data_IF_783541005225
#
_entry.id   IF_783541005225
#
_cell.length_a   1.000
_cell.length_b   1.000
_cell.length_c   1.000
_cell.angle_alpha   90.00
_cell.angle_beta   90.00
_cell.angle_gamma   90.00
#
_symmetry.space_group_name_H-M   'P 1'
#
loop_
_entity.id
_entity.type
_entity.pdbx_description
1 polymer ?
#
# COMPACT_ATOMS: atom_id res chain seq x y z
N UNK A 1 21.65 11.98 -1.49
CA UNK A 1 22.52 11.14 -1.98
C UNK A 1 22.91 11.50 -3.83
N UNK A 2 24.29 11.96 -4.08
CA UNK A 2 24.02 12.53 -5.33
C UNK A 2 24.59 10.81 -5.90
N UNK A 3 23.99 10.37 -7.08
CA UNK A 3 24.24 8.94 -7.98
C UNK A 3 25.22 9.93 -8.85
N UNK A 4 26.65 9.26 -9.32
CA UNK A 4 27.07 9.78 -10.86
C UNK A 4 26.93 8.19 -11.37
N UNK A 5 27.06 8.47 -12.29
CA UNK A 5 26.75 7.32 -13.64
C UNK A 5 27.54 7.14 -14.39
N UNK A 6 28.37 6.18 -13.87
CA UNK A 6 29.84 5.98 -14.95
C UNK A 6 29.74 4.97 -16.05
N UNK A 7 28.53 4.22 -16.23
CA UNK A 7 27.98 3.80 -17.49
C UNK A 7 26.94 3.74 -17.54
N UNK A 8 26.37 3.25 -18.77
CA UNK A 8 24.83 3.18 -19.07
C UNK A 8 24.63 2.53 -20.33
N UNK A 9 23.70 1.28 -20.17
CA UNK A 9 23.03 0.84 -21.75
C UNK A 9 21.78 0.61 -21.54
N UNK A 10 20.69 0.55 -22.38
CA UNK A 10 19.66 0.53 -22.78
C UNK A 10 19.46 -1.07 -23.57
N UNK A 11 18.60 -1.52 -23.06
CA UNK A 11 17.90 -3.21 -23.12
C UNK A 11 16.59 -3.42 -23.77
N UNK A 12 16.74 -3.97 -24.92
CA UNK A 12 15.13 -4.09 -25.52
C UNK A 12 15.01 -5.65 -24.95
N UNK A 13 13.86 -5.43 -24.15
CA UNK A 13 13.83 -6.91 -23.75
C UNK A 13 11.89 -7.28 -24.66
N UNK A 14 12.20 -8.55 -24.87
CA UNK A 14 10.52 -9.11 -25.37
C UNK A 14 10.47 -10.33 -25.16
N UNK A 15 9.28 -10.60 -24.37
CA UNK A 15 9.10 -11.65 -23.32
C UNK A 15 8.87 -12.54 -24.64
N UNK A 16 8.59 -12.81 -26.09
CA UNK A 16 8.86 -13.76 -26.75
C UNK A 16 10.60 -14.20 -27.02
N UNK A 17 11.25 -13.49 -26.49
CA UNK A 17 12.37 -13.90 -26.19
C UNK A 17 12.99 -14.07 -24.85
N UNK A 18 12.22 -14.33 -24.41
CA UNK A 18 12.34 -14.72 -22.64
C UNK A 18 13.34 -16.30 -22.79
N UNK A 19 14.33 -16.40 -21.68
CA UNK A 19 14.91 -17.79 -21.78
C UNK A 19 13.82 -18.98 -20.95
N UNK A 20 13.47 -18.48 -20.19
CA UNK A 20 12.84 -19.65 -18.90
C UNK A 20 11.00 -18.39 -18.58
N UNK A 21 10.15 -19.32 -18.14
CA UNK A 21 8.96 -18.45 -17.00
C UNK A 21 7.78 -18.04 -18.36
N UNK A 22 6.66 -18.02 -17.53
CA UNK A 22 5.50 -17.61 -18.10
C UNK A 22 5.64 -16.83 -19.08
N UNK A 23 4.43 -15.78 -19.98
CA UNK A 23 4.50 -14.25 -20.36
C UNK A 23 4.24 -13.56 -19.27
N UNK A 24 3.45 -13.71 -18.14
CA UNK A 24 3.08 -12.24 -17.46
C UNK A 24 4.81 -12.57 -16.37
N UNK A 25 5.33 -13.71 -16.03
CA UNK A 25 6.74 -13.91 -15.24
C UNK A 25 7.97 -14.61 -16.49
N UNK A 26 8.52 -13.31 -17.10
CA UNK A 26 9.18 -13.92 -18.22
C UNK A 26 10.74 -14.22 -17.70
N UNK A 27 11.75 -14.38 -18.15
CA UNK A 27 13.14 -14.51 -17.19
C UNK A 27 13.84 -14.52 -18.13
N UNK A 28 14.86 -13.29 -18.76
CA UNK A 28 15.97 -13.05 -19.64
C UNK A 28 17.14 -13.95 -18.70
N UNK A 29 17.87 -14.13 -19.74
CA UNK A 29 19.29 -14.92 -19.32
C UNK A 29 20.25 -13.66 -20.94
N UNK A 30 20.70 -13.02 -19.68
CA UNK A 30 22.20 -12.20 -20.49
C UNK A 30 23.33 -12.87 -20.68
N UNK A 31 23.86 -13.10 -21.93
CA UNK A 31 25.06 -13.89 -22.61
C UNK A 31 26.13 -12.86 -21.58
N UNK A 32 27.11 -14.08 -21.27
CA UNK A 32 28.60 -13.44 -20.21
C UNK A 32 29.40 -12.13 -20.80
N UNK A 33 28.98 -11.75 -21.84
CA UNK A 33 29.79 -10.49 -22.57
C UNK A 33 29.33 -9.31 -21.90
N UNK A 34 28.35 -9.30 -21.44
CA UNK A 34 27.84 -7.92 -20.03
C UNK A 34 29.51 -7.29 -19.47
N UNK A 35 30.45 -7.95 -19.38
CA UNK A 35 31.65 -7.41 -18.97
C UNK A 35 31.59 -5.62 -19.07
N UNK A 36 31.13 -4.84 -19.87
CA UNK A 36 31.08 -3.69 -19.26
C UNK A 36 30.29 -3.06 -18.25
N UNK A 37 29.65 -3.74 -17.52
CA UNK A 37 28.37 -3.48 -16.71
C UNK A 37 29.18 -4.31 -15.06
N UNK A 38 30.02 -4.97 -15.33
CA UNK A 38 30.56 -5.28 -13.94
C UNK A 38 30.78 -4.05 -12.94
N UNK A 39 30.22 -3.86 -12.16
CA UNK A 39 30.89 -2.70 -11.34
C UNK A 39 31.98 -3.47 -10.08
N UNK A 40 32.43 -1.51 -10.37
CA UNK A 40 33.85 -2.33 -9.54
C UNK A 40 33.43 -2.03 -7.86
N UNK A 41 34.46 -1.53 -7.45
CA UNK A 41 34.41 -1.52 -5.72
C UNK A 41 34.00 -0.15 -5.74
N UNK A 42 32.57 0.07 -4.84
CA UNK A 42 31.70 0.58 -4.63
C UNK A 42 31.10 1.76 -6.09
N UNK A 43 30.33 0.69 -6.68
CA UNK A 43 29.39 0.81 -7.88
C UNK A 43 28.73 -0.08 -7.52
N UNK A 44 27.90 0.24 -7.83
CA UNK A 44 26.43 -0.53 -8.00
C UNK A 44 25.53 -0.52 -9.15
N UNK A 45 24.48 -1.55 -9.33
CA UNK A 45 24.15 -1.50 -10.66
C UNK A 45 22.30 -0.76 -10.13
N UNK A 46 22.34 0.14 -11.20
CA UNK A 46 20.80 0.58 -11.54
C UNK A 46 20.13 0.21 -12.50
N UNK A 47 18.82 -0.20 -11.96
CA UNK A 47 17.75 -0.71 -13.31
C UNK A 47 16.48 0.16 -13.04
N UNK A 48 16.36 1.16 -14.33
CA UNK A 48 14.97 1.36 -14.69
C UNK A 48 14.32 1.06 -15.75
N UNK A 49 12.99 1.15 -15.49
CA UNK A 49 12.49 1.49 -17.01
C UNK A 49 11.94 2.27 -17.99
N UNK A 50 12.22 2.33 -19.08
CA UNK A 50 12.02 3.61 -19.55
C UNK A 50 10.99 3.48 -20.54
N UNK A 51 10.19 2.48 -21.25
CA UNK A 51 9.34 1.94 -22.12
C UNK A 51 8.88 0.79 -21.74
N UNK A 52 7.16 0.72 -21.66
CA UNK A 52 6.51 -0.74 -22.20
C UNK A 52 5.44 -0.80 -22.75
N UNK A 53 5.38 -2.18 -24.09
CA UNK A 53 4.00 -1.91 -24.65
C UNK A 53 3.72 -3.09 -24.94
N UNK A 54 2.47 -3.54 -23.78
CA UNK A 54 1.48 -4.68 -23.30
C UNK A 54 0.14 -4.40 -24.69
N UNK A 55 0.14 -5.82 -25.37
CA UNK A 55 -1.11 -6.05 -25.61
C UNK A 55 -2.25 -5.83 -24.42
N UNK A 56 -3.36 -4.82 -23.85
CA UNK A 56 -4.68 -5.31 -22.85
C UNK A 56 -5.08 -6.99 -23.61
N UNK A 57 -4.81 -8.20 -23.50
CA UNK A 57 -5.19 -9.33 -23.07
C UNK A 57 -5.79 -10.21 -22.29
N UNK A 58 -5.11 -9.83 -21.06
CA UNK A 58 -5.21 -10.24 -19.42
C UNK A 58 -7.13 -10.12 -19.54
N UNK A 59 -7.88 -10.86 -18.66
CA UNK A 59 -9.42 -10.53 -18.32
C UNK A 59 -9.13 -9.44 -16.74
N UNK A 60 -10.50 -9.10 -17.22
CA UNK A 60 -10.52 -8.22 -15.84
C UNK A 60 -11.60 -9.24 -14.66
N UNK A 61 -12.06 -10.35 -15.28
CA UNK A 61 -12.27 -11.51 -14.08
C UNK A 61 -11.32 -12.24 -14.51
N UNK A 62 -11.31 -12.69 -13.03
CA UNK A 62 -9.99 -14.23 -13.16
C UNK A 62 -10.19 -15.04 -11.99
N UNK A 63 -9.71 -16.33 -12.15
CA UNK A 63 -10.11 -17.16 -11.05
C UNK A 63 -10.02 -16.48 -9.42
N UNK A 64 -9.41 -15.27 -9.15
CA UNK A 64 -9.37 -15.24 -8.03
C UNK A 64 -9.80 -13.80 -7.58
N UNK A 65 -10.96 -13.05 -8.71
CA UNK A 65 -12.11 -12.31 -8.13
C UNK A 65 -13.85 -12.87 -8.49
N UNK A 66 -13.62 -13.95 -9.38
CA UNK A 66 -14.45 -14.31 -10.00
C UNK A 66 -15.77 -14.82 -9.10
N UNK A 67 -15.86 -14.99 -7.53
CA UNK A 67 -16.59 -15.63 -6.78
C UNK A 67 -17.36 -15.16 -5.90
N UNK A 68 -18.06 -15.38 -5.41
CA UNK A 68 -18.99 -15.25 -3.93
C UNK A 68 -19.81 -16.51 -4.05
N UNK A 69 -20.30 -16.30 -2.39
CA UNK A 69 -21.31 -17.38 -1.98
C UNK A 69 -22.85 -16.78 -1.72
N UNK A 70 -23.65 -17.36 -1.92
CA UNK A 70 -24.97 -17.00 -1.76
C UNK A 70 -25.90 -17.95 -0.64
N UNK A 71 -26.24 -17.81 -0.03
CA UNK A 71 -27.16 -18.57 1.08
C UNK A 71 -28.62 -18.01 1.39
N UNK A 72 -29.51 -19.53 0.81
CA UNK A 72 -30.79 -18.86 0.21
C UNK A 72 -31.77 -19.49 1.99
N UNK A 73 -32.63 -18.65 2.22
CA UNK A 73 -33.66 -19.56 3.24
C UNK A 73 -35.14 -18.96 2.70
N UNK A 74 -36.24 -20.01 3.03
CA UNK A 74 -37.20 -20.50 2.84
C UNK A 74 -38.39 -21.13 3.49
N UNK A 75 -39.59 -20.77 3.76
CA UNK A 75 -40.47 -21.53 4.06
C UNK A 75 -41.38 -21.85 3.23
N UNK A 76 -41.51 -23.46 3.16
CA UNK A 76 -41.57 -24.26 2.46
C UNK A 76 -43.19 -25.37 3.11
N UNK A 77 -44.09 -25.07 2.87
CA UNK A 77 -45.05 -26.36 3.52
C UNK A 77 -45.00 -25.83 4.97
N UNK A 78 -44.17 -24.87 5.65
CA UNK A 78 -44.20 -24.12 6.98
C UNK A 78 -43.26 -24.96 7.83
N UNK A 79 -41.71 -24.96 7.06
CA UNK A 79 -40.77 -25.77 7.07
C UNK A 79 -39.95 -24.60 6.51
N UNK A 80 -39.14 -24.29 7.60
CA UNK A 80 -37.64 -23.56 7.30
C UNK A 80 -36.72 -24.07 6.18
N UNK A 81 -36.62 -24.40 5.38
CA UNK A 81 -35.49 -24.92 4.13
C UNK A 81 -34.20 -23.61 4.03
N UNK A 82 -32.80 -24.61 4.00
CA UNK A 82 -31.47 -23.61 3.68
C UNK A 82 -31.17 -24.33 2.41
N UNK A 83 -30.25 -23.20 1.45
CA UNK A 83 -29.63 -23.77 0.21
C UNK A 83 -28.77 -22.83 0.24
N UNK A 84 -27.39 -23.38 0.14
CA UNK A 84 -26.29 -22.43 -0.10
C UNK A 84 -25.26 -22.65 -0.93
N UNK A 85 -24.80 -22.09 -2.14
CA UNK A 85 -23.86 -22.02 -3.20
C UNK A 85 -22.53 -21.04 -3.49
N UNK A 86 -21.44 -21.48 -4.25
CA UNK A 86 -21.30 -20.49 -5.15
C UNK A 86 -21.61 -20.10 -6.37
N UNK A 87 -21.51 -18.89 -6.40
CA UNK A 87 -21.88 -18.52 -7.78
C UNK A 87 -19.95 -18.13 -8.14
N UNK A 88 -20.43 -18.22 -9.57
CA UNK A 88 -18.87 -18.58 -10.11
C UNK A 88 -19.51 -17.72 -11.76
N UNK A 89 -18.48 -16.58 -12.16
CA UNK A 89 -18.09 -15.87 -13.19
C UNK A 89 -17.60 -16.66 -14.03
N UNK A 90 -17.65 -16.74 -15.41
CA UNK A 90 -17.07 -17.08 -16.54
C UNK A 90 -15.69 -16.11 -16.74
N UNK A 91 -14.66 -16.62 -16.65
CA UNK A 91 -13.18 -15.38 -17.10
C UNK A 91 -13.43 -14.80 -18.32
N UNK A 92 -13.11 -14.06 -18.00
CA UNK A 92 -13.52 -12.59 -19.27
C UNK A 92 -13.47 -11.25 -18.73
N UNK A 93 -13.85 -10.58 -20.06
CA UNK A 93 -13.98 -9.28 -19.91
C UNK A 93 -15.54 -8.54 -20.37
N UNK A 94 -16.31 -8.37 -19.24
CA UNK A 94 -17.55 -7.92 -19.04
C UNK A 94 -17.56 -6.14 -19.61
N UNK A 95 -19.06 -5.84 -20.28
CA UNK A 95 -19.49 -4.91 -20.46
C UNK A 95 -20.60 -4.55 -19.33
N UNK A 96 -21.11 -3.53 -19.09
CA UNK A 96 -22.23 -3.88 -18.12
C UNK A 96 -23.24 -4.34 -18.46
N UNK A 97 -23.77 -4.37 -19.56
CA UNK A 97 -24.93 -5.15 -19.80
C UNK A 97 -24.75 -6.91 -20.24
N UNK A 98 -23.13 -7.21 -20.44
CA UNK A 98 -23.36 -8.68 -20.58
C UNK A 98 -23.29 -8.96 -19.26
N UNK A 99 -22.47 -8.45 -18.25
CA UNK A 99 -22.10 -8.23 -16.95
C UNK A 99 -23.96 -8.38 -16.15
N UNK A 100 -24.82 -7.82 -16.01
CA UNK A 100 -26.03 -7.95 -15.96
C UNK A 100 -26.88 -9.16 -16.63
N UNK A 101 -26.23 -9.23 -17.75
CA UNK A 101 -26.89 -10.69 -18.20
C UNK A 101 -26.69 -11.75 -17.20
N UNK A 102 -25.41 -11.90 -17.63
CA UNK A 102 -24.19 -13.34 -16.93
C UNK A 102 -24.44 -13.72 -15.27
N UNK A 103 -24.62 -12.42 -14.55
CA UNK A 103 -24.98 -12.26 -13.40
C UNK A 103 -26.12 -12.79 -13.14
N UNK A 104 -27.27 -12.39 -13.49
CA UNK A 104 -28.91 -13.12 -13.38
C UNK A 104 -29.06 -14.26 -13.82
N UNK A 105 -28.26 -14.23 -14.71
CA UNK A 105 -28.17 -16.60 -15.33
C UNK A 105 -27.63 -16.86 -14.12
N UNK A 106 -26.42 -16.39 -13.95
CA UNK A 106 -25.72 -17.51 -12.81
C UNK A 106 -26.55 -17.29 -11.00
N UNK A 107 -26.66 -16.14 -10.97
CA UNK A 107 -27.94 -16.15 -9.92
C UNK A 107 -29.02 -17.09 -9.84
N UNK A 108 -29.75 -17.34 -10.89
CA UNK A 108 -31.01 -17.70 -11.27
C UNK A 108 -30.82 -19.39 -11.64
N UNK A 109 -29.27 -19.44 -11.83
CA UNK A 109 -28.67 -20.80 -11.68
C UNK A 109 -28.93 -21.88 -10.33
N UNK A 110 -29.42 -22.94 -10.37
CA UNK A 110 -29.79 -23.81 -9.32
C UNK A 110 -30.17 -23.16 -8.40
N UNK A 111 -30.97 -21.68 -8.08
CA UNK A 111 -31.64 -21.20 -7.36
C UNK A 111 -32.88 -22.25 -7.11
N UNK A 112 -33.05 -22.46 -5.54
CA UNK A 112 -34.06 -23.68 -5.33
C UNK A 112 -35.48 -22.40 -5.07
N UNK A 113 -35.83 -21.50 -4.05
CA UNK A 113 -36.36 -20.91 -3.37
C UNK A 113 -36.75 -19.99 -4.45
N UNK A 114 -35.55 -18.39 -4.78
CA UNK A 114 -36.14 -17.64 -5.21
C UNK A 114 -35.66 -17.21 -7.10
N UNK A 115 -36.71 -16.21 -7.38
CA UNK A 115 -36.29 -15.57 -8.84
C UNK A 115 -35.52 -14.15 -8.86
N UNK A 116 -34.46 -14.46 -9.28
CA UNK A 116 -33.36 -12.95 -9.19
C UNK A 116 -33.54 -12.05 -10.49
N UNK A 117 -33.66 -10.90 -10.59
CA UNK A 117 -33.70 -9.78 -11.40
C UNK A 117 -32.40 -8.62 -10.74
N UNK A 118 -31.33 -8.46 -11.61
CA UNK A 118 -30.57 -7.35 -11.33
C UNK A 118 -30.95 -6.44 -12.89
N UNK A 119 -30.86 -4.88 -12.35
CA UNK A 119 -30.85 -3.72 -12.90
C UNK A 119 -29.92 -2.77 -12.51
N UNK A 120 -29.70 -1.89 -13.48
CA UNK A 120 -28.55 -1.00 -13.77
C UNK A 120 -28.97 0.19 -13.22
N UNK A 121 -28.42 0.66 -12.05
CA UNK A 121 -29.32 2.18 -11.00
C UNK A 121 -28.26 3.57 -11.60
N UNK A 122 -28.34 4.14 -12.51
CA UNK A 122 -27.30 5.14 -13.20
C UNK A 122 -27.18 5.97 -12.00
N UNK A 123 -27.88 6.32 -10.67
CA UNK A 123 -27.84 7.38 -10.48
C UNK A 123 -26.59 7.25 -8.96
N UNK A 124 -26.24 5.93 -8.74
CA UNK A 124 -25.14 5.56 -8.30
C UNK A 124 -24.55 4.78 -8.81
N UNK A 125 -24.28 4.60 -10.12
CA UNK A 125 -23.22 3.69 -10.80
C UNK A 125 -23.55 2.35 -10.10
N UNK A 126 -24.45 1.71 -9.58
CA UNK A 126 -24.53 0.70 -9.39
C UNK A 126 -25.15 -0.61 -9.59
N UNK A 127 -25.75 -1.64 -8.87
CA UNK A 127 -27.06 -2.54 -9.45
C UNK A 127 -27.85 -2.53 -8.29
N UNK A 128 -28.81 -2.77 -8.59
CA UNK A 128 -30.01 -2.78 -7.57
C UNK A 128 -30.68 -4.34 -7.86
N UNK A 129 -30.57 -5.30 -6.84
CA UNK A 129 -30.92 -7.06 -6.91
C UNK A 129 -32.50 -7.10 -6.42
N UNK A 130 -33.46 -7.62 -6.56
CA UNK A 130 -34.79 -7.90 -6.90
C UNK A 130 -34.44 -8.94 -6.67
N UNK A 131 -35.37 -10.02 -5.33
CA UNK A 131 -35.25 -10.93 -5.52
C UNK A 131 -36.94 -11.29 -5.37
N UNK A 132 -37.58 -12.22 -5.62
CA UNK A 132 -38.99 -12.64 -5.84
C UNK A 132 -38.89 -14.22 -5.14
N UNK A 133 -39.79 -14.96 -4.48
CA UNK A 133 -39.89 -16.30 -3.75
C UNK A 133 -40.80 -16.90 -5.25
N UNK A 134 -40.43 -18.15 -5.95
CA UNK A 134 -40.71 -18.73 -6.35
C UNK A 134 -42.39 -19.81 -5.55
N UNK A 135 -43.15 -19.91 -7.01
CA UNK A 135 -44.77 -20.95 -6.40
C UNK A 135 -44.49 -21.53 -5.37
N UNK A 136 -44.98 -21.06 -4.38
CA UNK A 136 -45.31 -22.36 -2.57
C UNK A 136 -44.39 -21.70 -2.16
N UNK A 137 -43.26 -20.76 -2.17
CA UNK A 137 -42.68 -20.66 -1.29
C UNK A 137 -42.75 -18.72 -1.03
N UNK A 138 -42.71 -18.77 0.73
CA UNK A 138 -42.54 -17.62 1.23
C UNK A 138 -41.31 -17.31 1.99
N UNK A 139 -41.30 -15.82 2.57
CA UNK A 139 -40.25 -15.19 3.24
C UNK A 139 -39.91 -15.77 4.02
N UNK A 140 -39.31 -16.68 5.16
CA UNK A 140 -39.37 -16.49 6.80
C UNK A 140 -39.46 -15.21 7.56
N UNK A 141 -40.51 -15.96 8.33
CA UNK A 141 -40.47 -14.74 9.15
C UNK A 141 -39.36 -14.18 10.38
N UNK A 142 -38.53 -15.01 10.25
CA UNK A 142 -37.28 -14.73 10.46
C UNK A 142 -35.85 -14.56 9.33
N UNK A 143 -35.61 -12.80 9.52
CA UNK A 143 -34.78 -12.80 8.58
C UNK A 143 -33.23 -13.18 8.68
N UNK A 144 -31.96 -12.89 7.87
CA UNK A 144 -32.33 -13.15 6.79
C UNK A 144 -32.34 -14.44 5.91
N UNK A 145 -33.44 -13.74 4.84
CA UNK A 145 -33.92 -14.51 3.59
C UNK A 145 -32.56 -14.89 2.66
N UNK A 146 -32.21 -14.28 2.22
CA UNK A 146 -31.01 -14.37 1.45
C UNK A 146 -29.75 -13.33 1.90
N UNK A 147 -28.69 -13.73 1.94
CA UNK A 147 -27.36 -13.31 2.14
C UNK A 147 -26.32 -13.60 0.65
N UNK A 148 -25.84 -12.63 0.65
CA UNK A 148 -24.48 -12.32 -0.60
C UNK A 148 -23.48 -11.87 0.54
N UNK A 149 -23.01 -13.16 0.41
CA UNK A 149 -21.42 -12.86 1.01
C UNK A 149 -20.47 -13.00 0.63
N UNK A 150 -19.93 -12.04 0.45
CA UNK A 150 -18.34 -11.52 0.11
C UNK A 150 -16.76 -11.75 0.89
N UNK A 151 -17.16 -11.97 1.99
CA UNK A 151 -15.88 -12.81 2.84
C UNK A 151 -15.20 -13.96 2.44
N UNK A 152 -13.70 -13.69 2.02
CA UNK A 152 -12.68 -14.42 1.34
C UNK A 152 -12.69 -16.00 2.24
N UNK A 153 -12.62 -15.98 3.46
CA UNK A 153 -12.50 -17.01 3.93
C UNK A 153 -13.85 -17.99 3.89
N UNK A 154 -14.98 -17.29 4.15
CA UNK A 154 -15.63 -18.25 3.74
C UNK A 154 -16.32 -18.85 2.34
N UNK A 155 -15.76 -17.92 1.55
CA UNK A 155 -15.85 -18.37 -0.15
C UNK A 155 -14.77 -19.52 -0.59
N UNK A 156 -13.48 -19.21 0.47
CA UNK A 156 -12.59 -20.35 -0.06
C UNK A 156 -12.87 -22.06 1.09
N UNK A 157 -13.81 -21.58 1.88
CA UNK A 157 -13.90 -22.51 2.81
C UNK A 157 -14.75 -24.03 1.52
N UNK A 158 -15.91 -23.13 0.64
CA UNK A 158 -16.97 -23.51 0.01
C UNK A 158 -16.33 -23.87 -0.92
N UNK A 159 -15.67 -23.40 -1.53
CA UNK A 159 -15.06 -23.76 -3.09
C UNK A 159 -13.56 -24.81 -3.21
N UNK A 160 -13.16 -24.45 -2.12
CA UNK A 160 -11.40 -25.35 -2.03
C UNK A 160 -10.99 -24.65 -3.33
N UNK A 161 -10.73 -23.32 -3.39
CA UNK A 161 -10.26 -22.51 -4.56
C UNK A 161 -9.01 -21.28 -3.96
N UNK A 162 -8.15 -21.01 -3.68
CA UNK A 162 -6.99 -19.99 -3.19
C UNK A 162 -7.67 -19.09 -4.26
N UNK A 163 -8.83 -18.00 -3.10
CA UNK A 163 -9.05 -17.18 -4.11
C UNK A 163 -8.13 -15.25 -2.95
N UNK A 164 -8.04 -14.53 -3.87
CA UNK A 164 -7.30 -13.23 -3.55
C UNK A 164 -8.16 -12.65 -3.07
N UNK A 165 -9.71 -11.79 -3.76
CA UNK A 165 -10.62 -11.16 -3.90
C UNK A 165 -12.15 -12.38 -4.12
N UNK A 166 -12.73 -11.75 -3.35
CA UNK A 166 -14.10 -12.05 -3.91
C UNK A 166 -14.69 -11.26 -5.22
N UNK A 167 -15.98 -11.55 -6.08
CA UNK A 167 -16.40 -11.00 -7.08
C UNK A 167 -16.89 -9.47 -6.26
N UNK A 168 -16.79 -8.98 -5.00
CA UNK A 168 -17.25 -7.53 -4.62
C UNK A 168 -17.11 -6.58 -5.05
N UNK A 169 -16.31 -6.10 -5.74
CA UNK A 169 -15.91 -4.84 -6.87
C UNK A 169 -17.04 -5.14 -7.90
N UNK A 170 -16.88 -6.11 -8.65
CA UNK A 170 -17.93 -6.09 -9.98
C UNK A 170 -18.87 -5.87 -9.96
N UNK A 171 -19.36 -6.69 -8.51
CA UNK A 171 -21.00 -6.13 -8.02
C UNK A 171 -21.68 -5.03 -7.18
N UNK A 172 -20.00 -4.75 -7.01
CA UNK A 172 -20.35 -2.87 -6.39
C UNK A 172 -20.53 -2.62 -5.21
N UNK A 173 -19.40 -4.18 -4.53
CA UNK A 173 -19.73 -4.00 -2.71
C UNK A 173 -18.25 -4.05 -2.22
N UNK A 174 -17.91 -3.65 -0.56
CA UNK A 174 -16.77 -3.79 -0.42
C UNK A 174 -16.45 -4.80 0.07
N UNK A 175 -15.40 -4.76 0.28
CA UNK A 175 -14.33 -6.14 0.84
C UNK A 175 -14.88 -6.86 1.89
N UNK A 176 -14.71 -8.13 1.97
CA UNK A 176 -15.42 -8.93 3.22
C UNK A 176 -16.54 -8.63 3.73
N UNK A 177 -17.56 -7.91 3.31
CA UNK A 177 -18.97 -7.93 3.46
C UNK A 177 -19.80 -9.12 3.37
N UNK A 178 -21.05 -9.14 4.21
CA UNK A 178 -21.64 -9.90 4.09
C UNK A 178 -23.31 -8.48 4.19
N UNK A 179 -24.40 -9.08 2.74
CA UNK A 179 -24.96 -8.56 2.37
C UNK A 179 -26.17 -9.02 2.78
N UNK A 180 -27.20 -8.57 3.91
CA UNK A 180 -28.63 -9.41 4.23
C UNK A 180 -29.70 -8.44 3.29
N UNK A 181 -30.09 -9.06 2.47
CA UNK A 181 -31.27 -8.72 1.39
C UNK A 181 -32.31 -8.34 2.50
N UNK A 182 -32.94 -6.55 2.60
CA UNK A 182 -34.25 -6.46 3.29
C UNK A 182 -35.58 -6.82 2.92
N UNK A 183 -36.61 -7.48 3.06
CA UNK A 183 -38.21 -7.77 2.66
C UNK A 183 -38.47 -6.08 2.62
N UNK A 184 -39.11 -5.88 1.68
CA UNK A 184 -40.37 -4.95 0.60
C UNK A 184 -41.21 -5.32 0.91
N UNK A 185 -42.43 -4.13 1.53
CA UNK A 185 -43.75 -4.27 1.45
C UNK A 185 -44.61 -5.62 0.43
N UNK A 186 -44.13 -5.64 -0.63
CA UNK A 186 -44.67 -6.06 -1.69
C UNK A 186 -44.24 -8.06 -1.90
N UNK A 187 -43.42 -8.35 -0.43
CA UNK A 187 -42.96 -9.40 -0.09
C UNK A 187 -42.05 -9.43 -1.14
N UNK A 188 -40.97 -8.94 -1.47
CA UNK A 188 -39.70 -9.17 -2.18
C UNK A 188 -38.75 -8.65 -1.48
N UNK A 189 -37.79 -9.37 -1.97
CA UNK A 189 -36.28 -8.82 -1.41
C UNK A 189 -35.49 -8.13 -1.90
N UNK A 190 -34.65 -7.52 -1.40
CA UNK A 190 -34.20 -6.38 -1.98
C UNK A 190 -32.74 -5.79 -1.51
N UNK A 191 -31.63 -5.70 -2.18
CA UNK A 191 -30.73 -4.70 -1.85
C UNK A 191 -29.55 -4.00 -2.86
N UNK A 192 -29.41 -2.68 -2.73
CA UNK A 192 -28.31 -2.01 -3.72
C UNK A 192 -27.02 -2.11 -3.42
N UNK A 193 -26.17 -2.15 -4.90
CA UNK A 193 -24.63 -1.99 -4.74
C UNK A 193 -24.46 -0.68 -3.17
N UNK A 194 -23.49 -0.49 -2.10
CA UNK A 194 -23.19 0.07 -1.31
C UNK A 194 -22.16 0.95 -2.32
N UNK A 195 -21.30 0.32 -3.14
CA UNK A 195 -20.07 1.07 -3.33
C UNK A 195 -20.39 1.36 -5.54
N UNK A 196 -19.82 1.92 -6.35
CA UNK A 196 -19.82 2.61 -7.72
C UNK A 196 -19.39 0.87 -8.24
N UNK A 197 -19.79 0.34 -8.86
CA UNK A 197 -19.44 -0.93 -9.64
C UNK A 197 -18.76 -1.20 -10.53
N UNK A 198 -17.30 -2.04 -10.65
CA UNK A 198 -16.33 -1.94 -11.31
C UNK A 198 -16.30 -2.99 -12.23
N UNK A 199 -16.92 -3.15 -13.48
CA UNK A 199 -17.54 -3.95 -14.18
C UNK A 199 -16.36 -3.85 -15.48
N UNK A 200 -15.01 -2.62 -15.64
CA UNK A 200 -13.69 -2.10 -16.57
C UNK A 200 -13.01 -2.58 -15.64
N UNK A 201 -12.54 -2.56 -14.42
CA UNK A 201 -11.78 -2.00 -13.54
C UNK A 201 -11.14 -2.67 -12.67
N UNK A 202 -11.19 -4.36 -12.70
CA UNK A 202 -10.28 -5.16 -11.59
C UNK A 202 -9.14 -4.68 -11.47
N UNK A 203 -8.56 -4.45 -13.13
CA UNK A 203 -6.59 -4.17 -13.06
C UNK A 203 -7.06 -2.92 -13.50
N UNK A 204 -6.81 -1.35 -12.48
CA UNK A 204 -6.66 -0.02 -12.93
C UNK A 204 -4.90 0.42 -14.07
N UNK A 205 -3.95 -0.56 -12.92
CA UNK A 205 -2.78 -0.77 -12.71
C UNK A 205 -2.33 -1.78 -13.40
N UNK A 206 -0.96 -1.66 -14.27
CA UNK A 206 -0.13 -2.98 -13.97
C UNK A 206 1.53 -2.52 -12.98
N UNK A 207 1.93 -2.83 -12.63
CA UNK A 207 3.47 -2.70 -12.59
C UNK A 207 4.21 -4.15 -12.76
N UNK A 208 5.45 -3.42 -13.50
CA UNK A 208 6.57 -4.17 -13.17
C UNK A 208 7.48 -4.30 -12.43
N UNK A 209 7.67 -6.02 -12.19
CA UNK A 209 8.09 -5.64 -11.03
C UNK A 209 9.82 -6.71 -10.90
N UNK A 210 10.86 -6.63 -10.22
CA UNK A 210 11.63 -7.58 -10.68
C UNK A 210 11.02 -8.97 -9.37
N UNK A 211 11.04 -9.78 -9.93
CA UNK A 211 11.03 -10.97 -9.13
C UNK A 211 12.06 -11.79 -8.61
N UNK A 212 13.52 -11.68 -9.27
CA UNK A 212 14.62 -11.97 -8.60
C UNK A 212 14.84 -11.69 -6.95
N UNK A 213 14.82 -12.15 -6.00
CA UNK A 213 14.66 -11.64 -4.60
C UNK A 213 16.01 -11.40 -3.82
N UNK A 214 17.46 -11.11 -4.83
CA UNK A 214 18.45 -11.24 -4.34
C UNK A 214 18.94 -9.87 -4.19
N UNK A 215 18.49 -9.30 -2.67
CA UNK A 215 19.46 -8.28 -2.12
C UNK A 215 19.14 -6.86 -3.04
N UNK A 216 17.74 -6.71 -3.70
CA UNK A 216 17.75 -5.26 -4.27
C UNK A 216 17.36 -3.98 -3.12
N UNK A 217 17.64 -3.26 -3.07
CA UNK A 217 17.45 -2.09 -2.64
C UNK A 217 16.60 -1.33 -3.59
N UNK A 218 14.94 -1.51 -3.26
CA UNK A 218 14.19 -0.75 -4.27
C UNK A 218 13.69 0.78 -3.59
N UNK A 219 13.92 1.88 -4.58
CA UNK A 219 13.45 3.26 -3.79
C UNK A 219 11.96 3.44 -3.73
N UNK A 220 11.09 2.51 -4.19
CA UNK A 220 9.68 2.65 -3.93
C UNK A 220 9.55 2.13 -2.63
N UNK A 221 8.77 2.35 -1.56
CA UNK A 221 7.72 1.31 -0.40
C UNK A 221 6.16 1.34 -0.87
N UNK A 222 5.73 0.38 -0.38
CA UNK A 222 4.15 0.41 -0.50
C UNK A 222 3.72 0.93 0.84
N UNK A 223 2.41 1.74 0.22
CA UNK A 223 2.59 2.38 1.55
C UNK A 223 1.62 0.74 3.10
N UNK A 224 1.73 0.85 3.86
CA UNK A 224 1.37 0.19 4.76
C UNK A 224 2.12 -1.54 4.72
N UNK A 225 3.35 -1.44 3.87
CA UNK A 225 4.36 -2.93 3.78
C UNK A 225 5.56 -1.24 4.16
N UNK A 226 6.37 -1.74 4.94
CA UNK A 226 7.60 -1.48 5.23
C UNK A 226 8.94 -2.05 4.41
N UNK A 227 8.25 -2.88 3.43
CA UNK A 227 9.46 -3.77 2.33
C UNK A 227 9.22 -2.81 1.41
N UNK A 228 10.83 -2.73 0.96
CA UNK A 228 11.48 -2.57 -0.11
C UNK A 228 10.46 -3.06 -1.34
N UNK A 229 9.89 -2.01 -2.39
CA UNK A 229 9.45 -2.57 -3.44
C UNK A 229 10.36 -3.10 -4.64
N UNK A 230 10.41 -4.00 -5.66
CA UNK A 230 11.19 -4.33 -6.76
C UNK A 230 10.78 -3.58 -7.84
N UNK A 231 9.54 -2.25 -7.76
CA UNK A 231 8.36 -2.10 -8.71
C UNK A 231 9.91 -0.98 -9.67
N UNK A 232 9.91 -1.81 -11.08
CA UNK A 232 10.40 -0.69 -11.96
C UNK A 232 9.67 0.11 -13.46
N UNK A 233 8.12 0.05 -13.18
CA UNK A 233 7.51 0.95 -12.97
C UNK A 233 5.83 0.61 -12.68
N UNK A 234 5.26 1.72 -13.82
CA UNK A 234 3.23 1.80 -13.15
C UNK A 234 3.15 2.15 -14.39
N UNK A 235 2.06 0.98 -15.14
CA UNK A 235 1.56 1.27 -16.53
C UNK A 235 -0.56 1.71 -16.00
N UNK A 236 -0.46 2.52 -15.95
CA UNK A 236 -2.22 2.79 -16.16
C UNK A 236 -2.72 2.07 -17.12
N UNK A 237 -3.42 1.34 -16.62
CA UNK A 237 -4.73 0.46 -17.78
C UNK A 237 -5.82 1.86 -18.31
N UNK A 238 -5.17 2.48 -19.51
CA UNK A 238 -6.23 3.42 -19.36
C UNK A 238 -6.95 3.35 -21.48
N UNK A 239 -7.09 2.41 -21.92
CA UNK A 239 -7.67 1.51 -22.78
C UNK A 239 -8.72 0.73 -22.86
N UNK A 240 -9.08 0.24 -23.90
CA UNK A 240 -10.44 -0.59 -24.12
C UNK A 240 -9.55 -1.95 -24.06
N UNK A 241 -10.22 -3.26 -24.03
CA UNK A 241 -9.41 -4.26 -24.01
C UNK A 241 -9.31 -4.74 -25.37
N UNK A 242 -7.65 -5.40 -25.57
CA UNK A 242 -7.35 -5.60 -27.43
C UNK A 242 -6.42 -4.63 -27.43
N UNK A 243 -6.69 -2.95 -26.46
CA UNK A 243 -5.87 -1.92 -26.72
C UNK A 243 -4.45 -2.08 -26.60
N UNK A 244 -3.67 -1.38 -26.99
CA UNK A 244 -2.28 -1.31 -26.44
C UNK A 244 -1.91 -0.42 -25.38
N UNK A 245 -1.73 -1.20 -24.35
CA UNK A 245 -0.84 0.08 -23.40
C UNK A 245 0.84 0.14 -23.45
N UNK A 246 0.37 1.97 -23.64
CA UNK A 246 2.45 2.27 -23.97
C UNK A 246 2.52 2.85 -22.72
N UNK A 247 3.67 2.80 -22.18
CA UNK A 247 4.53 3.29 -21.25
C UNK A 247 5.43 3.99 -21.87
N UNK A 248 5.55 5.24 -20.97
CA UNK A 248 7.50 5.81 -21.52
C UNK A 248 7.05 7.09 -20.41
N UNK A 249 8.72 6.71 -19.87
CA UNK A 249 9.26 7.25 -18.88
C UNK A 249 10.37 7.70 -18.74
N UNK A 250 11.16 8.79 -19.47
CA UNK A 250 12.26 9.86 -19.34
C UNK A 250 12.82 9.43 -18.45
N UNK A 251 12.53 9.62 -17.37
CA UNK A 251 12.78 10.58 -15.68
C UNK A 251 12.61 9.60 -14.87
N UNK A 252 12.33 8.01 -14.64
CA UNK A 252 11.60 7.03 -14.10
C UNK A 252 11.97 7.37 -12.75
N UNK A 253 10.92 7.69 -11.63
CA UNK A 253 11.13 7.87 -10.52
C UNK A 253 11.32 6.25 -9.82
N UNK A 254 10.85 4.85 -10.72
CA UNK A 254 10.84 4.02 -10.32
C UNK A 254 12.44 3.43 -11.05
N UNK A 255 13.07 2.86 -9.88
CA UNK A 255 14.44 2.71 -10.10
C UNK A 255 15.06 1.06 -9.16
N UNK A 256 15.32 0.48 -9.19
CA UNK A 256 15.96 -0.61 -8.28
C UNK A 256 17.43 -0.63 -8.54
N UNK A 257 18.25 -0.59 -7.43
CA UNK A 257 19.48 -1.05 -6.98
C UNK A 257 19.72 -2.57 -6.80
N UNK A 258 20.67 -2.60 -7.63
CA UNK A 258 21.16 -4.24 -7.75
C UNK A 258 22.23 -4.72 -6.81
N UNK A 259 22.37 -5.12 -5.80
CA UNK A 259 23.64 -5.48 -4.78
C UNK A 259 24.34 -6.28 -5.83
N UNK A 260 23.83 -7.38 -6.22
CA UNK A 260 24.97 -8.02 -6.94
C UNK A 260 25.44 -7.38 -8.39
N UNK A 261 27.38 -8.24 -8.31
CA UNK A 261 28.09 -7.76 -8.82
C UNK A 261 28.03 -8.39 -10.19
N UNK A 262 27.36 -8.96 -10.65
CA UNK A 262 26.49 -9.86 -12.27
C UNK A 262 24.82 -9.44 -12.06
N UNK A 263 24.92 -9.06 -13.00
CA UNK A 263 23.48 -9.81 -13.98
C UNK A 263 23.66 -10.66 -14.97
N UNK A 264 23.20 -11.75 -14.62
CA UNK A 264 23.08 -13.14 -15.39
C UNK A 264 22.51 -13.15 -15.84
N UNK A 265 20.77 -12.72 -15.18
CA UNK A 265 19.19 -13.45 -15.41
C UNK A 265 18.73 -12.09 -14.31
N UNK A 266 17.94 -11.51 -15.47
CA UNK A 266 16.86 -10.75 -14.79
C UNK A 266 14.88 -11.52 -14.91
N UNK A 267 14.49 -11.57 -13.60
CA UNK A 267 13.37 -12.30 -14.09
C UNK A 267 12.42 -10.97 -13.21
N UNK A 268 11.26 -10.87 -14.40
CA UNK A 268 10.69 -9.45 -14.07
C UNK A 268 8.78 -10.58 -13.94
N UNK A 269 8.09 -9.67 -13.52
CA UNK A 269 6.69 -10.16 -13.31
C UNK A 269 5.65 -9.14 -13.63
N UNK A 270 4.60 -9.21 -14.20
CA UNK A 270 3.40 -8.10 -14.32
C UNK A 270 2.84 -8.46 -13.66
N UNK A 271 2.35 -7.25 -12.67
CA UNK A 271 1.10 -7.56 -11.55
C UNK A 271 -0.02 -6.49 -11.45
N UNK A 272 -0.59 -6.79 -11.13
CA UNK A 272 -1.41 -5.83 -10.58
C UNK A 272 -1.56 -5.07 -9.25
N UNK A 273 -2.14 -4.22 -9.17
CA UNK A 273 -2.01 -3.72 -7.96
C UNK A 273 -2.21 -3.97 -6.56
N UNK A 274 -2.51 -5.44 -6.32
CA UNK A 274 -2.88 -5.84 -5.24
C UNK A 274 -1.59 -7.14 -5.47
N UNK A 275 -0.73 -7.14 -6.14
CA UNK A 275 0.88 -7.55 -6.57
C UNK A 275 0.35 -9.24 -6.90
N UNK A 276 -0.92 -9.59 -7.22
CA UNK A 276 -1.44 -10.86 -7.96
C UNK A 276 -0.86 -10.74 -9.59
N UNK A 277 -0.04 -12.13 -10.01
CA UNK A 277 0.43 -12.13 -11.31
C UNK A 277 -0.38 -11.92 -12.55
N UNK A 278 -0.29 -11.03 -13.26
CA UNK A 278 -0.98 -11.11 -14.58
C UNK A 278 -0.44 -12.22 -15.57
N UNK A 279 -1.11 -13.17 -16.28
CA UNK A 279 -0.79 -13.22 -17.18
C UNK A 279 -1.24 -12.75 -19.08
N UNK A 280 -0.88 -11.91 -19.65
CA UNK A 280 -0.87 -11.62 -20.95
C UNK A 280 -1.13 -12.71 -21.38
N UNK A 281 -2.12 -12.53 -22.81
CA UNK A 281 -1.87 -13.69 -23.64
C UNK A 281 -1.17 -13.36 -24.64
N UNK A 282 -0.43 -12.48 -24.84
CA UNK A 282 0.74 -11.90 -25.97
C UNK A 282 1.44 -11.36 -25.71
N UNK A 283 2.94 -11.72 -26.49
CA UNK A 283 4.28 -11.45 -25.82
C UNK A 283 4.55 -9.35 -25.57
N UNK A 284 4.21 -9.26 -24.90
CA UNK A 284 5.01 -7.68 -24.44
C UNK A 284 6.55 -7.26 -24.52
N UNK A 285 6.53 -6.11 -24.84
CA UNK A 285 8.01 -5.81 -24.82
C UNK A 285 8.55 -4.62 -23.73
N UNK A 286 9.36 -4.40 -23.39
CA UNK A 286 9.97 -3.21 -22.51
C UNK A 286 11.50 -2.72 -22.68
N UNK A 287 11.66 -1.07 -22.64
CA UNK A 287 13.22 -1.45 -22.49
C UNK A 287 13.73 -0.68 -21.27
N UNK A 288 14.78 -1.50 -20.80
CA UNK A 288 14.98 -1.22 -19.56
C UNK A 288 16.56 -0.65 -19.54
N UNK A 289 16.65 0.88 -18.96
CA UNK A 289 18.03 0.97 -18.35
C UNK A 289 18.54 0.53 -17.78
N UNK A 290 19.93 0.13 -17.80
CA UNK A 290 21.05 -0.03 -16.67
C UNK A 290 21.59 0.40 -16.56
N UNK A 291 22.20 1.04 -15.32
CA UNK A 291 22.78 1.82 -15.29
C UNK A 291 24.43 1.48 -13.89
N UNK A 292 25.27 1.20 -14.23
CA UNK A 292 26.62 1.45 -13.57
C UNK A 292 26.48 2.74 -12.43
N UNK A 293 26.16 2.91 -11.11
CA UNK A 293 26.50 4.33 -10.18
C UNK A 293 27.49 4.41 -9.34
N UNK A 294 28.16 5.59 -9.05
CA UNK A 294 28.76 5.32 -7.72
C UNK A 294 28.10 6.36 -7.00
N UNK A 295 28.08 6.14 -5.58
CA UNK A 295 27.62 6.95 -4.61
C UNK A 295 28.95 8.15 -4.08
N UNK A 296 28.95 9.48 -4.67
CA UNK A 296 29.53 10.31 -4.13
C UNK A 296 29.42 10.56 -2.67
N UNK A 297 30.42 9.79 -1.90
CA UNK A 297 30.10 10.49 -0.33
C UNK A 297 30.81 11.50 -0.31
N UNK A 298 31.48 11.98 -0.95
CA UNK A 298 31.99 13.75 -0.67
C UNK A 298 31.21 14.56 -0.17
N UNK A 299 30.15 14.63 -1.26
CA UNK A 299 28.83 15.78 -1.64
C UNK A 299 27.97 15.71 0.00
N UNK A 300 27.81 14.51 0.46
CA UNK A 300 26.84 14.28 1.85
C UNK A 300 27.98 14.56 3.08
N UNK A 301 28.91 14.51 3.38
CA UNK A 301 30.26 15.27 4.45
C UNK A 301 30.10 16.57 4.17
N UNK A 302 30.21 16.80 2.78
CA UNK A 302 30.70 18.43 2.47
C UNK A 302 29.06 19.27 2.58
N UNK A 303 28.43 18.46 2.80
CA UNK A 303 26.76 19.29 2.77
C UNK A 303 26.21 19.25 4.20
N UNK A 304 27.00 18.33 5.52
CA UNK A 304 26.55 17.80 6.63
C UNK A 304 27.22 18.89 7.27
N UNK A 305 29.11 19.29 6.59
CA UNK A 305 29.78 20.31 7.47
C UNK A 305 29.37 21.90 7.18
N UNK A 306 28.63 21.82 6.02
CA UNK A 306 27.94 22.77 5.73
C UNK A 306 27.12 23.44 6.65
N UNK A 307 25.97 22.68 6.77
CA UNK A 307 25.09 22.54 7.70
C UNK A 307 25.64 22.92 9.33
N UNK A 308 26.51 21.78 9.53
CA UNK A 308 26.90 21.92 10.62
C UNK A 308 27.51 23.31 11.17
N UNK A 309 28.49 24.12 10.19
CA UNK A 309 28.85 25.47 10.18
C UNK A 309 27.51 26.20 10.21
N UNK A 310 26.61 26.50 9.89
CA UNK A 310 25.71 26.88 9.76
C UNK A 310 25.13 27.25 11.14
N UNK A 311 25.10 25.99 11.66
CA UNK A 311 23.89 25.55 12.83
C UNK A 311 25.08 26.24 14.14
N UNK A 312 26.53 26.41 13.77
CA UNK A 312 27.41 26.51 14.62
C UNK A 312 27.84 28.37 14.84
N UNK A 313 27.55 28.73 13.51
CA UNK A 313 27.42 30.15 13.47
C UNK A 313 25.89 30.91 13.92
N UNK A 314 24.36 30.28 14.01
CA UNK A 314 23.58 30.29 14.52
C UNK A 314 23.42 30.50 15.77
N UNK A 315 24.17 29.23 16.46
CA UNK A 315 24.54 29.41 17.95
C UNK A 315 25.51 30.32 18.47
N UNK A 316 26.50 30.93 18.05
CA UNK A 316 27.53 31.76 18.11
C UNK A 316 26.39 32.95 18.13
N UNK A 317 26.14 33.19 16.89
CA UNK A 317 25.06 34.72 16.89
C UNK A 317 24.13 35.19 18.25
N UNK A 318 23.59 33.71 18.69
CA UNK A 318 22.25 33.45 19.52
C UNK A 318 23.16 33.69 21.14
N UNK A 319 24.35 33.13 21.38
CA UNK A 319 25.05 33.56 22.77
C UNK A 319 25.59 34.98 22.86
N UNK A 320 25.80 35.63 21.58
CA UNK A 320 26.02 37.09 21.31
C UNK A 320 25.04 38.06 21.69
N UNK A 321 23.95 37.83 21.29
CA UNK A 321 22.75 38.24 21.85
C UNK A 321 22.28 38.34 23.06
N UNK A 322 22.81 37.17 23.64
CA UNK A 322 21.98 36.74 24.82
C UNK A 322 23.03 37.43 25.94
N UNK A 323 24.17 37.45 25.01
CA UNK A 323 25.54 38.40 26.46
C UNK A 323 24.88 39.68 25.93
N UNK A 324 24.51 40.63 24.77
CA UNK A 324 24.34 41.30 24.85
C UNK A 324 23.09 42.11 26.11
N UNK A 325 22.23 41.24 25.81
CA UNK A 325 20.70 41.28 26.58
C UNK A 325 20.99 41.23 28.29
N UNK A 326 21.94 40.60 28.41
CA UNK A 326 22.86 40.53 29.60
C UNK A 326 23.56 41.63 30.34
N UNK A 327 24.22 42.68 29.55
CA UNK A 327 24.74 43.50 29.69
C UNK A 327 23.93 44.83 29.48
N UNK A 328 22.78 44.69 28.88
CA UNK A 328 21.96 45.74 28.77
C UNK A 328 21.01 45.56 30.64
N UNK A 329 20.61 44.18 31.15
CA UNK A 329 19.48 44.49 31.80
C UNK A 329 20.99 45.12 33.21
N UNK A 330 22.15 44.27 33.19
CA UNK A 330 23.01 44.77 34.47
C UNK A 330 23.13 46.31 34.53
N UNK A 331 23.26 46.58 33.41
CA UNK A 331 23.48 48.06 32.93
C UNK A 331 22.22 49.07 33.53
N UNK A 332 21.04 48.50 33.39
CA UNK A 332 19.67 49.03 34.17
C UNK A 332 19.84 48.80 34.91
N UNK A 333 20.15 47.74 36.04
CA UNK A 333 20.40 47.39 37.30
C UNK A 333 21.02 48.26 37.96
N UNK A 334 22.91 48.56 37.59
CA UNK A 334 23.22 49.68 37.60
C UNK A 334 22.94 50.81 38.37
N UNK A 335 21.64 51.38 37.13
CA UNK A 335 21.02 52.59 37.42
C UNK A 335 19.92 52.66 37.81
N UNK A 336 19.37 51.42 38.39
CA UNK A 336 18.03 51.57 39.25
C UNK A 336 18.77 51.56 40.77
N UNK A 337 20.01 50.73 40.79
CA UNK A 337 20.66 51.17 42.03
C UNK A 337 21.26 52.31 42.68
N UNK A 338 21.51 53.09 41.65
CA UNK A 338 21.80 54.39 42.06
C UNK A 338 20.59 55.48 42.29
N UNK A 339 19.34 55.09 41.67
CA UNK A 339 18.26 55.70 42.00
C UNK A 339 17.34 55.39 43.45
N UNK A 340 17.15 54.48 43.54
CA UNK A 340 16.91 53.92 44.90
C UNK A 340 17.57 54.49 46.01
N UNK A 341 17.34 55.28 46.77
CA UNK A 341 17.17 56.24 47.76
C UNK A 341 18.07 55.14 48.91
N UNK A 342 19.29 56.33 49.45
CA UNK A 342 19.96 55.93 50.39
C UNK A 342 19.49 55.34 51.81
N UNK A 343 18.38 55.85 51.94
CA UNK A 343 16.99 55.22 53.29
C UNK A 343 17.01 53.92 53.10
N UNK A 344 16.98 53.06 52.23
CA UNK A 344 16.38 51.84 52.16
C UNK A 344 18.15 50.69 53.17
N UNK A 345 19.51 51.26 53.03
CA UNK A 345 20.40 50.42 53.32
C UNK A 345 20.43 50.11 54.91
N UNK A 346 19.45 50.38 55.73
CA UNK A 346 19.36 50.27 57.09
C UNK A 346 18.76 49.24 57.66
N UNK A 347 17.87 48.92 56.40
CA UNK A 347 16.42 47.50 56.59
C UNK A 347 17.35 46.59 56.78
N UNK A 348 18.49 46.04 55.99
CA UNK A 348 18.43 44.76 55.41
C UNK A 348 20.14 44.13 56.66
N UNK A 349 19.99 44.80 57.19
CA UNK A 349 21.12 44.65 58.09
C UNK A 349 20.54 43.15 59.43
N UNK A 350 19.07 43.50 59.51
CA UNK A 350 18.31 42.49 60.31
C UNK A 350 18.05 41.48 59.88
N UNK A 351 18.04 41.27 58.43
CA UNK A 351 17.31 40.00 58.11
C UNK A 351 18.48 39.23 57.39
N UNK A 352 19.59 38.98 58.24
CA UNK A 352 20.62 38.08 57.70
C UNK A 352 20.91 36.95 58.48
N UNK A 353 20.44 37.39 59.55
CA UNK A 353 20.69 36.08 60.66
C UNK A 353 19.87 35.36 60.62
N UNK A 354 18.93 35.10 59.70
CA UNK A 354 18.09 34.17 59.93
C UNK A 354 17.69 33.02 58.33
N UNK A 355 18.66 33.71 57.75
CA UNK A 355 18.29 33.26 56.31
C UNK A 355 19.80 32.14 56.08
N UNK A 356 20.59 31.95 57.26
CA UNK A 356 21.87 31.02 57.50
C UNK A 356 21.09 29.81 57.57
N UNK A 357 20.16 29.64 58.82
CA UNK A 357 20.05 27.62 58.95
C UNK A 357 18.65 27.45 58.56
N UNK A 358 18.08 28.00 56.99
CA UNK A 358 17.02 27.43 56.41
C UNK A 358 17.93 26.63 54.85
N UNK A 359 19.32 27.17 54.97
CA UNK A 359 19.79 26.58 53.94
C UNK A 359 20.62 24.88 53.86
N UNK A 360 20.72 24.55 55.56
CA UNK A 360 21.80 23.48 55.55
C UNK A 360 20.76 22.06 55.61
N UNK A 361 19.09 22.33 55.90
CA UNK A 361 18.54 21.17 55.45
C UNK A 361 17.69 20.99 53.83
N UNK A 362 17.88 21.58 53.12
CA UNK A 362 17.60 21.24 51.80
C UNK A 362 19.02 20.26 50.91
N UNK A 363 19.74 20.16 51.20
CA UNK A 363 20.93 19.19 50.55
C UNK A 363 21.06 18.12 51.24
N UNK A 364 20.24 17.76 51.66
CA UNK A 364 20.68 16.01 52.29
C UNK A 364 19.38 15.19 51.34
N UNK A 365 18.29 15.88 50.85
CA UNK A 365 17.49 14.89 50.04
C UNK A 365 17.23 14.74 49.13
N UNK A 366 18.42 15.32 48.26
CA UNK A 366 19.00 15.22 47.08
C UNK A 366 19.70 13.62 46.74
N UNK A 367 20.31 13.22 47.89
CA UNK A 367 21.42 12.27 47.60
C UNK A 367 21.00 10.57 47.79
N UNK A 368 19.42 10.37 47.54
CA UNK A 368 19.12 9.18 47.93
C UNK A 368 18.25 8.57 47.01
N UNK A 369 17.72 9.28 45.73
CA UNK A 369 16.87 8.63 44.53
C UNK A 369 17.61 8.75 43.06
N UNK A 370 18.84 7.61 43.43
CA UNK A 370 19.74 7.25 42.23
C UNK A 370 20.84 6.16 42.39
N UNK A 371 19.52 5.25 43.12
CA UNK A 371 20.15 3.86 42.51
C UNK A 371 18.57 2.81 42.85
N UNK A 372 17.95 2.72 42.05
CA UNK A 372 17.26 1.05 41.74
C UNK A 372 16.69 1.11 40.31
N UNK A 373 17.26 0.75 39.63
CA UNK A 373 16.14 0.49 38.40
C UNK A 373 17.16 -0.49 37.10
N UNK A 374 16.99 -1.55 38.07
CA UNK A 374 17.54 -2.97 37.87
C UNK A 374 16.47 -3.56 36.23
N UNK A 375 17.78 -3.85 35.10
CA UNK A 375 16.85 -4.10 34.14
C UNK A 375 16.18 -5.34 34.45
N UNK A 376 15.46 -5.77 33.40
CA UNK A 376 14.63 -7.02 33.55
C UNK A 376 14.63 -7.34 32.20
N UNK A 377 15.19 -8.37 31.58
CA UNK A 377 15.32 -9.18 30.66
C UNK A 377 13.63 -10.41 30.71
N UNK A 378 13.02 -10.42 29.41
CA UNK A 378 12.05 -11.06 28.80
C UNK A 378 12.98 -12.68 28.95
N UNK A 379 12.27 -13.76 29.45
CA UNK A 379 12.46 -15.22 29.02
C UNK A 379 12.16 -15.75 27.44
N UNK A 380 12.99 -16.14 27.15
CA UNK A 380 12.91 -16.82 26.04
C UNK A 380 12.16 -17.97 26.42
N UNK A 381 10.99 -18.36 25.21
CA UNK A 381 9.86 -19.18 25.21
C UNK A 381 10.43 -20.85 23.69
N UNK A 382 11.25 -21.04 24.65
CA UNK A 382 11.59 -22.46 23.57
C UNK A 382 9.82 -23.56 23.10
N UNK A 383 9.98 -23.85 21.62
CA UNK A 383 9.51 -24.62 21.34
C UNK A 383 9.60 -24.83 19.71
#
# INVERSE_FOLDING_TARGET
MVYETTRSILFYLNTRARSAGSIGSPQFTFPNNLVNLQPQNGELIRLTMQEASIEYTFYQTETFNNKFYVEERAEVNGVIESDDRIIEFEIGNYNLATFIVELTQKLNLNSQYYIYQVTFVPQVNGLRYIVTPKSGVTIPPTPPAVIFNFNREDVFEKSDVDIVESANEIMGFLDDTIIELGVQPNDTLECQSNVPISVSGGVQNLYVTIANSCDNLGNTRIANDFTTSNILGKIPVSGPPFSVLYFYDINSNFATIIQNKYLDNLSLQLVNERFTLIEPRKNWSLTCRIEVIRIRAENYTQSLLEELVDITKLKMARKEKNTKINEEKNQILDYTEQWLNPTLRNLDNDSEQDSKESKKSSAKQEKSQESSSTRQTPPQEES
#
